data_IF_221014339604
#
_entry.id   IF_221014339604
#
_cell.length_a   1.000
_cell.length_b   1.000
_cell.length_c   1.000
_cell.angle_alpha   90.00
_cell.angle_beta   90.00
_cell.angle_gamma   90.00
#
_symmetry.space_group_name_H-M   'P 1'
#
loop_
_entity.id
_entity.type
_entity.pdbx_description
1 polymer ?
#
# COMPACT_ATOMS: atom_id res chain seq x y z
N UNK A 1 3.27 19.88 36.99
CA UNK A 1 3.01 19.49 35.97
C UNK A 1 4.11 20.25 35.36
N UNK A 2 4.98 19.04 34.46
CA UNK A 2 5.94 18.81 33.43
C UNK A 2 5.65 19.41 32.64
N UNK A 3 5.83 20.30 32.11
CA UNK A 3 5.77 20.86 30.46
C UNK A 3 6.35 19.81 29.75
N UNK A 4 6.27 18.93 29.06
CA UNK A 4 6.90 18.03 28.26
C UNK A 4 6.42 18.76 26.86
N UNK A 5 7.07 18.86 26.07
CA UNK A 5 6.63 19.63 25.03
C UNK A 5 6.14 18.12 24.24
N UNK A 6 4.65 18.36 23.45
CA UNK A 6 3.56 17.06 22.71
C UNK A 6 5.08 16.63 21.71
N UNK A 7 5.00 15.31 21.35
CA UNK A 7 6.17 14.31 20.92
C UNK A 7 5.61 15.20 19.23
N UNK A 8 6.75 15.24 18.50
CA UNK A 8 6.97 15.80 17.38
C UNK A 8 7.61 14.71 16.15
N UNK A 9 6.68 14.35 15.18
CA UNK A 9 7.54 14.07 14.66
C UNK A 9 8.33 13.60 13.64
N UNK A 10 8.15 15.04 13.17
CA UNK A 10 9.36 15.58 12.20
C UNK A 10 10.43 15.93 12.91
N UNK A 11 10.43 15.51 14.14
CA UNK A 11 12.59 15.67 14.36
C UNK A 11 13.00 14.12 14.12
N UNK A 12 12.09 13.23 14.47
CA UNK A 12 12.65 11.83 14.21
C UNK A 12 12.75 11.72 12.57
N UNK A 13 12.00 12.23 11.83
CA UNK A 13 11.97 12.28 10.47
C UNK A 13 13.72 12.41 10.11
N UNK A 14 14.39 13.32 10.91
CA UNK A 14 15.55 13.86 10.17
C UNK A 14 16.89 12.07 10.87
N UNK A 15 16.35 11.47 11.82
CA UNK A 15 16.86 9.91 11.78
C UNK A 15 16.70 9.26 10.14
N UNK A 16 15.48 9.39 9.58
CA UNK A 16 15.01 8.83 8.40
C UNK A 16 16.16 9.06 7.26
N UNK A 17 16.57 10.59 7.30
CA UNK A 17 16.79 11.40 6.34
C UNK A 17 18.40 10.52 6.61
N UNK A 18 19.01 10.74 7.31
CA UNK A 18 20.48 10.32 7.51
C UNK A 18 20.55 8.50 7.50
N UNK A 19 19.81 7.45 7.43
CA UNK A 19 20.15 6.44 7.98
C UNK A 19 18.97 5.48 6.50
N UNK A 20 18.14 6.26 6.28
CA UNK A 20 16.96 6.04 5.03
C UNK A 20 16.52 6.80 4.05
N UNK A 21 17.53 6.86 3.67
CA UNK A 21 17.39 7.91 2.43
C UNK A 21 16.05 7.72 1.24
N UNK A 22 16.15 6.84 1.22
CA UNK A 22 14.74 6.45 0.19
C UNK A 22 13.30 6.82 0.70
N UNK A 23 13.12 6.05 2.22
CA UNK A 23 12.39 6.64 3.29
C UNK A 23 11.71 8.02 2.79
N UNK A 24 13.11 8.68 3.33
CA UNK A 24 13.16 10.07 3.63
C UNK A 24 12.30 10.69 2.00
N UNK A 25 13.27 10.55 1.38
CA UNK A 25 12.26 11.00 -0.20
C UNK A 25 11.07 10.78 0.12
N UNK A 26 10.68 9.59 -0.05
CA UNK A 26 9.34 9.20 0.36
C UNK A 26 8.30 9.97 1.09
N UNK A 27 8.68 10.05 2.78
CA UNK A 27 8.22 11.02 3.69
C UNK A 27 8.26 12.59 3.02
N UNK A 28 8.83 12.82 2.63
CA UNK A 28 8.68 14.44 1.74
C UNK A 28 6.98 14.92 1.58
N UNK A 29 6.91 13.83 0.69
CA UNK A 29 5.78 13.76 -0.08
C UNK A 29 4.72 13.66 0.45
N UNK A 30 4.46 13.14 1.65
CA UNK A 30 3.43 12.39 2.33
C UNK A 30 3.17 13.46 3.70
N UNK A 31 1.36 14.33 3.35
CA UNK A 31 1.40 15.07 4.83
C UNK A 31 1.48 13.63 6.00
N UNK A 32 1.89 14.51 7.05
CA UNK A 32 1.32 13.54 8.50
C UNK A 32 0.87 14.66 9.51
N UNK A 33 0.09 13.70 10.56
CA UNK A 33 -1.16 14.22 10.89
C UNK A 33 -1.20 13.95 12.01
N UNK A 34 -0.97 14.44 13.17
CA UNK A 34 -1.16 14.05 14.96
C UNK A 34 -2.48 14.00 14.91
N UNK A 35 -2.67 12.42 15.47
CA UNK A 35 -4.39 11.87 15.84
C UNK A 35 -4.43 11.40 17.09
N UNK A 36 -5.06 11.50 17.68
CA UNK A 36 -5.40 10.27 19.00
C UNK A 36 -6.30 9.56 18.55
N UNK A 37 -7.26 9.58 17.58
CA UNK A 37 -8.41 9.33 17.45
C UNK A 37 -7.98 7.55 16.97
N UNK A 38 -6.36 7.14 16.65
CA UNK A 38 -5.92 6.26 16.40
C UNK A 38 -5.09 5.78 17.34
N UNK A 39 -5.03 4.36 17.52
CA UNK A 39 -4.03 3.85 18.51
C UNK A 39 -2.28 4.10 18.21
N UNK A 40 -2.46 4.04 16.77
CA UNK A 40 -0.66 3.37 16.40
C UNK A 40 -0.55 4.46 15.07
N UNK A 41 -0.35 4.05 14.34
CA UNK A 41 -0.37 4.96 12.85
C UNK A 41 -1.28 4.37 12.18
N UNK A 42 -0.97 4.94 10.82
CA UNK A 42 -1.97 4.54 9.69
C UNK A 42 -2.01 5.72 8.43
N UNK A 43 -1.45 5.32 7.14
CA UNK A 43 -1.92 5.60 5.66
C UNK A 43 -3.10 5.45 4.93
N UNK A 44 -3.34 6.78 5.11
CA UNK A 44 -4.74 6.45 3.86
C UNK A 44 -4.72 7.70 2.72
N UNK A 45 -5.55 7.02 1.84
CA UNK A 45 -5.91 8.14 0.63
C UNK A 45 -6.75 8.95 1.33
N UNK A 46 -6.97 11.28 1.43
CA UNK A 46 -7.57 11.71 1.51
C UNK A 46 -8.75 12.08 0.12
N UNK A 47 -9.93 11.80 0.45
CA UNK A 47 -11.17 11.44 -0.63
C UNK A 47 -11.19 12.77 -1.48
N UNK A 48 -10.99 13.97 -0.35
CA UNK A 48 -11.38 15.49 -1.25
C UNK A 48 -9.97 15.64 -2.19
N UNK A 49 -9.32 15.57 -1.54
CA UNK A 49 -7.62 15.77 -2.47
C UNK A 49 -7.12 14.50 -3.54
N UNK A 50 -7.00 13.61 -3.18
CA UNK A 50 -6.67 12.00 -3.31
C UNK A 50 -5.24 12.25 -3.10
N UNK A 51 -4.61 12.79 -1.90
CA UNK A 51 -3.36 12.71 -1.38
C UNK A 51 -3.28 12.23 -0.09
N UNK A 52 -1.78 11.70 -0.15
CA UNK A 52 -1.50 10.64 1.07
C UNK A 52 -1.05 11.15 2.39
N UNK A 53 -2.00 10.83 2.87
CA UNK A 53 -1.90 11.16 4.19
C UNK A 53 -1.02 10.39 5.25
N UNK A 54 -0.63 10.41 6.13
CA UNK A 54 -0.20 9.39 7.32
C UNK A 54 -0.84 10.00 8.61
N UNK A 55 -1.61 9.39 9.39
CA UNK A 55 -2.52 9.65 10.39
C UNK A 55 -1.36 9.00 11.41
N UNK A 56 -0.53 9.53 12.88
CA UNK A 56 -0.02 9.04 13.96
C UNK A 56 -0.85 9.57 15.07
N UNK A 57 -0.12 8.86 16.38
CA UNK A 57 -0.28 9.00 17.79
C UNK A 57 0.37 9.52 18.46
N UNK A 58 0.55 10.63 18.70
CA UNK A 58 1.87 11.34 19.71
C UNK A 58 2.30 10.54 20.87
N UNK A 59 0.97 9.86 21.66
CA UNK A 59 1.58 9.05 22.25
C UNK A 59 1.93 7.64 22.33
N UNK A 60 1.56 7.24 21.57
CA UNK A 60 2.68 5.84 21.27
C UNK A 60 3.47 5.54 20.66
N UNK A 61 3.88 7.15 19.72
CA UNK A 61 5.40 6.93 19.04
C UNK A 61 6.01 7.49 20.27
N UNK A 62 5.81 8.12 20.79
CA UNK A 62 6.49 8.74 22.66
C UNK A 62 7.07 7.26 23.17
N UNK A 63 6.46 6.37 23.34
CA UNK A 63 6.94 5.08 23.98
C UNK A 63 7.47 4.53 23.37
N UNK A 64 7.99 4.84 21.77
CA UNK A 64 8.71 3.76 21.06
C UNK A 64 10.24 4.24 21.30
N UNK A 65 10.97 3.30 20.55
CA UNK A 65 12.66 3.39 20.96
C UNK A 65 12.74 4.31 19.07
N UNK A 66 14.07 5.10 19.09
CA UNK A 66 14.35 4.99 17.95
C UNK A 66 14.32 4.33 16.36
N UNK A 67 14.68 3.02 17.26
CA UNK A 67 14.81 1.93 15.95
C UNK A 67 13.49 1.62 15.17
N UNK A 68 12.52 0.99 16.64
CA UNK A 68 11.29 1.00 16.85
C UNK A 68 10.36 2.20 15.00
N UNK A 69 10.61 3.36 16.03
CA UNK A 69 9.98 4.50 15.29
C UNK A 69 10.37 4.49 14.15
N UNK A 70 11.78 4.16 13.45
CA UNK A 70 11.94 4.16 12.10
C UNK A 70 11.39 3.30 11.66
N UNK A 71 11.32 1.83 12.19
CA UNK A 71 10.50 0.77 11.62
C UNK A 71 9.06 0.59 11.44
N UNK A 72 8.29 1.50 11.84
CA UNK A 72 7.00 1.74 12.03
C UNK A 72 6.77 2.75 10.67
N UNK A 73 7.43 4.04 10.56
CA UNK A 73 7.56 4.40 9.96
C UNK A 73 7.54 4.19 8.04
N UNK A 74 8.75 3.16 8.08
CA UNK A 74 8.74 2.05 7.31
C UNK A 74 7.73 1.22 6.48
N UNK A 75 7.11 0.55 8.17
CA UNK A 75 6.21 -0.05 7.56
C UNK A 75 4.65 0.53 6.86
N UNK A 76 4.68 1.93 7.32
CA UNK A 76 3.60 2.94 6.78
C UNK A 76 3.70 2.71 5.29
N UNK A 77 5.04 3.27 4.82
CA UNK A 77 5.53 3.43 3.81
C UNK A 77 5.64 2.15 2.37
N UNK A 78 5.87 1.11 3.05
CA UNK A 78 5.38 0.22 2.95
C UNK A 78 4.48 -0.10 1.84
N UNK A 79 3.20 -0.33 2.36
CA UNK A 79 2.15 0.00 2.51
C UNK A 79 1.15 0.70 1.01
N UNK A 80 1.68 2.24 1.14
CA UNK A 80 2.18 2.56 0.01
C UNK A 80 2.85 1.90 -1.08
N UNK A 81 4.65 2.34 -1.24
CA UNK A 81 4.95 1.27 -2.23
C UNK A 81 4.29 0.56 -2.61
N UNK A 82 3.85 -0.86 -2.29
CA UNK A 82 3.08 -2.09 -2.63
C UNK A 82 1.47 -1.56 -3.02
N UNK A 83 1.23 -0.65 -3.35
CA UNK A 83 -0.46 -0.29 -3.02
C UNK A 83 -1.52 -1.00 -2.69
N UNK A 84 -1.02 -1.45 -1.31
CA UNK A 84 -1.87 -2.16 -0.74
C UNK A 84 -3.11 -0.97 -0.04
N UNK A 85 -2.93 -0.25 -0.38
CA UNK A 85 -4.07 1.41 0.36
C UNK A 85 -5.01 1.26 -0.84
N UNK A 86 -4.60 0.88 -2.30
CA UNK A 86 -5.45 1.82 -3.18
C UNK A 86 -5.64 0.51 -4.12
N UNK A 87 -5.22 -0.05 -5.14
CA UNK A 87 -5.85 -0.94 -6.00
C UNK A 87 -5.43 -2.45 -6.29
N UNK A 88 -4.37 -2.54 -5.34
CA UNK A 88 -4.19 -4.04 -5.16
C UNK A 88 -5.09 -4.93 -4.14
N UNK A 89 -6.43 -4.52 -3.32
CA UNK A 89 -7.32 -5.25 -2.62
C UNK A 89 -7.89 -6.07 -3.41
N UNK A 90 -8.12 -7.27 -3.40
CA UNK A 90 -9.07 -7.72 -4.38
C UNK A 90 -10.74 -7.43 -3.89
N UNK A 91 -11.26 -7.19 -4.69
CA UNK A 91 -13.20 -6.88 -4.14
C UNK A 91 -13.51 -7.70 -3.70
N UNK A 92 -13.23 -8.84 -3.48
CA UNK A 92 -13.70 -10.37 -2.92
C UNK A 92 -13.68 -10.55 -1.61
N UNK A 93 -12.66 -10.00 -1.01
CA UNK A 93 -11.94 -9.90 0.34
C UNK A 93 -11.81 -8.92 1.69
N UNK A 94 -12.40 -9.62 2.35
CA UNK A 94 -12.88 -8.56 4.01
C UNK A 94 -11.68 -7.95 4.22
N UNK A 95 -11.62 -6.58 4.45
CA UNK A 95 -10.84 -5.62 4.55
C UNK A 95 -9.58 -6.30 6.19
N UNK A 96 -9.83 -6.93 6.69
CA UNK A 96 -9.30 -7.53 7.85
C UNK A 96 -8.43 -8.63 7.61
N UNK A 97 -8.94 -9.52 6.79
CA UNK A 97 -7.86 -10.57 6.64
C UNK A 97 -7.00 -10.31 5.06
N UNK A 98 -7.11 -8.40 4.17
CA UNK A 98 -6.36 -8.10 4.09
C UNK A 98 -5.12 -7.34 4.22
N UNK A 99 -5.97 -6.77 5.13
CA UNK A 99 -4.57 -6.17 6.02
C UNK A 99 -3.93 -7.01 7.34
N UNK A 100 -3.85 -8.41 7.51
CA UNK A 100 -3.03 -9.41 8.09
C UNK A 100 -2.30 -9.88 6.71
N UNK A 101 -2.59 -9.98 5.72
CA UNK A 101 -1.80 -10.50 4.91
C UNK A 101 -0.67 -9.32 4.25
N UNK A 102 -1.29 -8.31 3.99
CA UNK A 102 -0.19 -6.87 3.91
C UNK A 102 0.75 -6.54 4.73
N UNK A 103 0.27 -6.85 5.89
CA UNK A 103 0.92 -6.58 7.26
C UNK A 103 2.33 -7.60 7.70
N UNK A 104 1.60 -8.75 7.52
CA UNK A 104 2.66 -10.06 7.29
C UNK A 104 3.77 -10.22 6.05
N UNK A 105 3.27 -9.35 4.99
CA UNK A 105 4.39 -9.62 4.04
C UNK A 105 5.21 -8.30 4.55
N UNK A 106 4.91 -6.63 4.44
CA UNK A 106 5.59 -5.87 5.23
C UNK A 106 6.65 -6.40 6.32
N UNK A 107 5.93 -6.68 7.47
CA UNK A 107 6.97 -6.99 8.60
C UNK A 107 7.75 -8.07 8.23
N UNK A 108 7.77 -9.08 7.64
CA UNK A 108 9.15 -9.87 7.00
C UNK A 108 10.23 -9.49 6.74
N UNK A 109 9.92 -7.66 6.47
CA UNK A 109 11.18 -7.00 5.84
C UNK A 109 12.28 -6.08 6.96
N UNK A 110 11.01 -6.06 8.32
CA UNK A 110 11.81 -5.24 9.32
C UNK A 110 12.08 -6.53 10.39
N UNK A 111 13.28 -5.65 11.37
CA UNK A 111 13.79 -6.28 12.11
C UNK A 111 13.44 -5.61 13.64
N UNK A 112 13.08 -4.16 13.98
CA UNK A 112 12.72 -3.45 15.49
C UNK A 112 11.08 -3.29 15.12
N UNK A 113 10.28 -4.40 15.05
CA UNK A 113 8.84 -3.90 15.36
C UNK A 113 8.50 -3.75 16.60
N UNK A 114 7.54 -3.07 17.10
CA UNK A 114 7.48 -3.15 18.82
C UNK A 114 6.87 -4.85 19.16
N UNK A 115 6.83 -4.85 20.35
CA UNK A 115 6.15 -6.44 20.49
C UNK A 115 4.60 -6.06 20.28
N UNK A 116 4.17 -7.59 20.07
CA UNK A 116 2.86 -7.48 19.53
C UNK A 116 2.69 -7.20 18.32
N UNK A 117 3.31 -7.05 17.13
CA UNK A 117 3.14 -7.00 15.65
C UNK A 117 3.31 -8.48 15.40
N UNK A 118 2.38 -8.61 14.20
CA UNK A 118 2.43 -9.51 13.37
C UNK A 118 3.13 -10.00 12.63
N UNK A 119 3.66 -11.23 12.78
CA UNK A 119 4.87 -11.69 12.65
C UNK A 119 4.94 -13.23 11.78
N UNK A 120 5.47 -13.45 10.34
CA UNK A 120 5.59 -14.69 9.95
C UNK A 120 6.12 -15.42 10.82
N UNK A 121 6.13 -17.24 11.00
CA UNK A 121 6.90 -17.81 11.89
C UNK A 121 6.36 -17.74 13.15
N UNK A 122 5.74 -16.95 13.67
CA UNK A 122 5.09 -16.93 15.25
C UNK A 122 4.02 -16.88 15.71
N UNK A 123 4.05 -17.68 16.98
CA UNK A 123 2.48 -17.27 16.92
C UNK A 123 1.75 -18.10 16.49
N UNK A 124 -0.21 -17.66 15.80
CA UNK A 124 -0.67 -17.55 15.19
C UNK A 124 -0.28 -18.23 13.55
N UNK A 125 1.05 -17.18 13.32
CA UNK A 125 1.57 -17.42 12.44
C UNK A 125 2.62 -18.60 11.70
N UNK A 126 2.81 -19.39 12.56
CA UNK A 126 3.89 -20.36 13.23
C UNK A 126 4.52 -20.91 11.95
N UNK A 127 3.44 -21.67 10.64
CA UNK A 127 3.58 -22.21 10.16
C UNK A 127 3.88 -21.33 8.44
N UNK A 128 3.90 -20.22 8.54
CA UNK A 128 3.95 -18.87 7.58
C UNK A 128 5.09 -18.62 7.60
N UNK A 129 5.75 -19.07 6.47
CA UNK A 129 7.23 -18.80 5.43
C UNK A 129 7.59 -17.38 5.67
N UNK A 130 8.71 -16.58 5.87
CA UNK A 130 8.78 -15.15 6.30
C UNK A 130 9.12 -14.89 4.03
N UNK A 131 8.91 -13.49 3.76
CA UNK A 131 9.28 -13.02 2.39
C UNK A 131 8.28 -13.62 1.46
N UNK A 132 6.79 -13.27 1.74
CA UNK A 132 5.92 -13.91 0.90
C UNK A 132 5.34 -12.68 0.47
N UNK A 133 4.59 -12.10 -0.78
CA UNK A 133 4.04 -11.02 -0.98
C UNK A 133 2.58 -11.16 -0.10
N UNK A 134 1.25 -10.35 -0.34
CA UNK A 134 0.26 -9.99 0.14
C UNK A 134 0.00 -11.00 -0.43
N UNK A 135 -0.46 -11.56 -1.72
CA UNK A 135 -1.20 -12.44 -1.90
C UNK A 135 -0.79 -13.69 -1.80
N UNK A 136 0.14 -14.13 -1.25
CA UNK A 136 0.28 -15.63 -0.67
C UNK A 136 0.41 -15.73 0.73
N UNK A 137 0.63 -14.53 1.52
CA UNK A 137 -0.14 -14.81 2.42
C UNK A 137 -1.67 -14.76 2.76
N UNK A 138 -2.50 -13.70 1.86
CA UNK A 138 -3.77 -14.22 1.64
C UNK A 138 -4.44 -15.85 1.29
N UNK A 139 -3.55 -15.65 0.44
CA UNK A 139 -3.98 -17.32 0.06
C UNK A 139 -3.82 -18.34 1.42
N UNK A 140 -2.62 -18.50 2.01
CA UNK A 140 -2.35 -19.06 3.02
C UNK A 140 -3.40 -18.64 4.37
N UNK A 141 -3.68 -17.71 4.63
CA UNK A 141 -4.88 -17.15 5.59
C UNK A 141 -6.39 -17.73 5.52
N UNK A 142 -6.64 -17.82 4.10
CA UNK A 142 -7.95 -18.37 3.39
C UNK A 142 -7.70 -19.71 3.81
N UNK A 143 -6.92 -20.29 3.42
CA UNK A 143 -6.99 -21.85 3.34
C UNK A 143 -7.00 -22.44 5.37
N UNK A 144 -6.06 -21.81 6.12
CA UNK A 144 -5.98 -21.86 7.27
C UNK A 144 -7.94 -21.92 7.85
N UNK A 145 -8.13 -20.31 7.91
CA UNK A 145 -9.63 -19.91 8.36
C UNK A 145 -10.58 -21.51 7.53
N UNK A 146 -10.58 -22.13 6.71
CA UNK A 146 -11.32 -23.28 5.84
C UNK A 146 -11.28 -24.42 6.91
N UNK A 147 -10.01 -24.26 7.40
CA UNK A 147 -9.38 -25.94 7.97
C UNK A 147 -10.01 -25.51 9.54
N UNK A 148 -9.81 -24.47 10.02
CA UNK A 148 -10.42 -24.07 11.24
C UNK A 148 -11.88 -24.41 11.26
N UNK A 149 -12.80 -23.68 10.64
CA UNK A 149 -14.11 -23.93 10.22
C UNK A 149 -14.11 -25.53 9.99
N UNK A 150 -13.94 -26.27 9.53
CA UNK A 150 -14.11 -27.81 8.98
C UNK A 150 -13.87 -28.67 10.62
N UNK A 151 -13.27 -28.19 11.32
CA UNK A 151 -12.32 -28.75 12.39
C UNK A 151 -13.52 -27.79 13.77
N UNK A 152 -14.23 -27.01 13.40
CA UNK A 152 -15.20 -26.42 14.69
C UNK A 152 -16.55 -27.09 14.13
N UNK A 153 -16.86 -27.77 12.97
CA UNK A 153 -18.09 -28.33 12.39
C UNK A 153 -18.20 -30.04 12.28
N UNK A 154 -16.85 -30.38 12.91
CA UNK A 154 -16.40 -31.98 13.65
C UNK A 154 -16.61 -32.20 14.89
N UNK A 155 -15.79 -30.84 15.93
CA UNK A 155 -16.44 -30.88 17.04
C UNK A 155 -17.96 -30.75 17.84
N UNK A 156 -18.70 -31.84 17.29
CA UNK A 156 -20.03 -31.92 18.50
C UNK A 156 -19.27 -32.07 19.76
N UNK A 157 -20.06 -31.09 20.65
CA UNK A 157 -20.24 -30.95 22.24
C UNK A 157 -19.28 -32.20 22.47
N UNK A 158 -17.79 -31.93 22.98
CA UNK A 158 -17.33 -32.33 24.31
C UNK A 158 -16.11 -31.43 24.86
N UNK A 159 -16.22 -31.24 25.98
CA UNK A 159 -15.46 -30.53 27.14
C UNK A 159 -13.72 -30.16 26.51
N UNK A 160 -13.32 -28.59 26.02
CA UNK A 160 -12.08 -28.30 25.80
C UNK A 160 -11.34 -28.29 27.28
N UNK A 161 -9.78 -28.82 26.65
CA UNK A 161 -8.82 -28.36 27.24
C UNK A 161 -8.50 -27.25 27.36
N UNK A 162 -8.24 -26.70 28.33
CA UNK A 162 -7.37 -24.82 27.38
C UNK A 162 -6.11 -25.20 27.22
N UNK A 163 -5.79 -25.21 25.87
CA UNK A 163 -4.28 -24.78 25.38
C UNK A 163 -4.28 -23.22 25.34
N UNK A 164 -3.22 -22.48 25.60
CA UNK A 164 -2.66 -21.28 25.51
C UNK A 164 -3.20 -21.13 23.92
N UNK A 165 -4.29 -21.20 23.54
CA UNK A 165 -4.48 -21.02 22.21
C UNK A 165 -4.49 -19.18 21.81
N UNK A 166 -3.87 -18.47 20.88
CA UNK A 166 -4.53 -17.34 20.94
C UNK A 166 -5.97 -17.26 20.05
N UNK A 167 -6.82 -16.18 21.30
CA UNK A 167 -7.65 -16.02 20.91
C UNK A 167 -8.45 -15.27 19.62
N UNK A 168 -9.00 -16.09 18.93
CA UNK A 168 -9.40 -16.13 17.34
C UNK A 168 -10.91 -15.61 17.49
N UNK A 169 -10.94 -14.09 16.45
CA UNK A 169 -12.50 -14.15 16.31
C UNK A 169 -13.22 -14.79 15.43
N UNK A 170 -14.49 -14.10 15.23
CA UNK A 170 -15.19 -15.45 14.65
C UNK A 170 -15.29 -15.44 13.10
N UNK A 171 -14.25 -14.56 12.62
CA UNK A 171 -13.47 -14.70 11.32
C UNK A 171 -12.23 -15.67 11.35
N UNK A 172 -12.06 -16.15 12.31
CA UNK A 172 -11.20 -16.94 12.73
C UNK A 172 -9.83 -16.85 12.56
N UNK A 173 -9.53 -15.27 12.70
CA UNK A 173 -8.33 -14.77 12.92
C UNK A 173 -8.01 -14.28 14.26
N UNK A 174 -6.56 -14.03 14.88
CA UNK A 174 -6.44 -13.53 16.04
C UNK A 174 -7.28 -12.39 16.47
N UNK A 175 -7.73 -12.00 17.81
CA UNK A 175 -7.76 -10.85 17.97
C UNK A 175 -7.49 -9.57 18.35
N UNK A 176 -5.89 -10.55 19.19
CA UNK A 176 -4.93 -9.54 19.50
C UNK A 176 -3.65 -9.84 18.23
N UNK A 177 -3.26 -8.72 18.24
CA UNK A 177 -1.64 -8.59 17.74
C UNK A 177 -1.86 -7.92 16.38
N UNK A 178 -2.87 -7.04 15.97
CA UNK A 178 -3.09 -6.37 14.90
C UNK A 178 -2.90 -5.00 15.41
N UNK A 179 -1.46 -4.64 15.27
CA UNK A 179 -0.62 -3.43 15.25
C UNK A 179 -1.41 -2.11 14.84
N UNK A 180 -1.98 -2.10 13.51
CA UNK A 180 -2.57 -1.15 12.93
C UNK A 180 -3.74 -1.20 12.65
N UNK A 181 -4.71 -0.26 12.64
CA UNK A 181 -6.29 -0.47 12.59
C UNK A 181 -6.18 0.44 11.24
N UNK A 182 -6.39 -0.48 9.80
CA UNK A 182 -6.65 -0.13 8.74
C UNK A 182 -7.96 -0.28 8.37
N UNK A 183 -8.76 0.25 8.85
CA UNK A 183 -10.10 -0.30 9.12
C UNK A 183 -10.47 1.34 7.94
N UNK A 184 -9.85 2.44 8.32
CA UNK A 184 -9.79 3.70 7.26
C UNK A 184 -10.05 3.61 6.15
N UNK A 185 -8.70 2.14 5.51
CA UNK A 185 -9.11 2.00 4.25
C UNK A 185 -9.95 1.90 3.35
N UNK A 186 -11.02 1.41 4.31
CA UNK A 186 -12.24 1.10 3.09
C UNK A 186 -13.22 2.38 3.44
N UNK A 187 -13.38 2.96 4.48
CA UNK A 187 -14.39 4.21 4.59
C UNK A 187 -13.61 5.30 4.06
N UNK A 188 -12.54 5.34 3.90
CA UNK A 188 -12.29 6.70 3.63
C UNK A 188 -12.62 7.05 2.30
N UNK A 189 -11.97 6.49 1.12
CA UNK A 189 -12.60 6.88 -0.06
C UNK A 189 -13.90 6.74 -0.54
N UNK A 190 -14.81 6.18 0.14
CA UNK A 190 -16.44 6.05 -0.20
C UNK A 190 -17.12 7.37 -0.21
N UNK A 191 -17.08 8.03 -1.09
CA UNK A 191 -18.55 9.43 -1.50
C UNK A 191 -19.57 8.27 -1.59
N UNK A 192 -19.66 7.35 -1.74
CA UNK A 192 -21.17 6.45 -1.56
C UNK A 192 -21.56 5.62 -3.39
N UNK A 193 -20.48 7.03 -3.92
CA UNK A 193 -20.37 6.69 -5.58
C UNK A 193 -19.30 5.77 -5.83
N UNK A 194 -19.24 4.52 -6.44
CA UNK A 194 -18.44 3.80 -6.56
C UNK A 194 -17.27 3.71 -7.91
N UNK A 195 -18.11 4.83 -8.78
CA UNK A 195 -17.67 5.03 -10.16
C UNK A 195 -16.17 6.06 -9.66
N UNK A 196 -17.01 6.91 -8.62
CA UNK A 196 -15.97 7.98 -8.15
C UNK A 196 -14.56 7.73 -7.28
N UNK A 197 -15.18 6.74 -6.66
CA UNK A 197 -14.14 5.78 -5.70
C UNK A 197 -12.98 5.19 -6.53
N UNK A 198 -13.27 4.69 -7.53
CA UNK A 198 -12.34 4.01 -8.40
C UNK A 198 -12.04 4.87 -8.99
N UNK A 199 -12.26 5.90 -9.81
CA UNK A 199 -11.19 7.05 -10.67
C UNK A 199 -10.35 8.06 -9.36
N UNK A 200 -10.49 7.89 -7.85
CA UNK A 200 -9.68 8.56 -7.08
C UNK A 200 -8.95 7.65 -6.24
N UNK A 201 -9.13 6.06 -6.47
CA UNK A 201 -7.97 4.72 -6.22
C UNK A 201 -6.67 4.63 -7.36
N UNK A 202 -7.80 4.82 -9.07
CA UNK A 202 -6.41 5.14 -9.63
C UNK A 202 -5.89 6.20 -10.22
N UNK A 203 -6.31 7.45 -9.35
CA UNK A 203 -5.30 8.54 -9.45
C UNK A 203 -4.65 8.72 -8.12
N UNK A 204 -4.94 8.45 -7.34
CA UNK A 204 -3.82 7.89 -5.95
C UNK A 204 -2.59 7.39 -6.32
N UNK A 205 -2.72 5.62 -7.20
CA UNK A 205 -1.84 4.59 -7.54
C UNK A 205 -0.83 5.49 -8.40
N UNK A 206 -1.62 6.05 -9.39
CA UNK A 206 -0.46 6.88 -10.33
C UNK A 206 -0.01 8.14 -9.47
N UNK A 207 -0.10 8.81 -8.77
CA UNK A 207 0.63 9.49 -7.60
C UNK A 207 1.33 8.82 -6.87
N UNK A 208 1.31 7.83 -6.50
CA UNK A 208 2.38 6.83 -5.44
C UNK A 208 3.72 6.38 -6.40
N UNK A 209 2.78 6.22 -7.60
CA UNK A 209 3.74 5.87 -8.40
C UNK A 209 5.09 6.77 -8.90
N UNK A 210 4.75 7.97 -9.10
CA UNK A 210 5.32 9.28 -9.47
C UNK A 210 5.90 9.46 -8.21
N UNK A 211 5.98 9.69 -7.01
CA UNK A 211 6.31 9.71 -5.43
C UNK A 211 7.58 8.59 -5.36
N UNK A 212 7.04 6.97 -5.22
CA UNK A 212 8.43 6.23 -5.48
C UNK A 212 9.55 6.21 -6.54
N UNK A 213 8.67 6.77 -7.65
CA UNK A 213 9.98 6.45 -9.05
C UNK A 213 10.45 7.81 -8.69
N UNK A 214 10.31 9.22 -8.01
CA UNK A 214 10.98 10.19 -7.81
C UNK A 214 11.66 9.90 -6.76
N UNK A 215 11.40 9.28 -5.58
CA UNK A 215 12.49 8.95 -4.43
C UNK A 215 13.22 7.91 -4.80
N UNK A 216 13.46 6.82 -5.76
CA UNK A 216 13.99 5.84 -6.44
C UNK A 216 15.13 6.54 -7.41
N UNK A 217 15.02 7.47 -7.33
CA UNK A 217 15.77 8.24 -8.69
C UNK A 217 17.04 9.16 -7.71
N UNK A 218 15.83 9.52 -6.90
CA UNK A 218 17.01 10.10 -5.51
C UNK A 218 17.60 9.91 -4.56
N UNK A 219 17.23 8.24 -4.90
CA UNK A 219 18.01 7.19 -3.91
C UNK A 219 19.61 6.78 -4.74
N UNK A 220 19.09 6.34 -6.02
CA UNK A 220 20.06 6.04 -7.28
C UNK A 220 21.25 7.08 -7.36
N UNK A 221 20.90 8.41 -7.09
CA UNK A 221 21.92 9.60 -7.11
C UNK A 221 22.57 9.66 -5.86
N UNK A 222 22.43 9.22 -5.03
CA UNK A 222 23.08 9.11 -3.59
C UNK A 222 24.03 7.62 -3.68
N UNK A 223 24.00 6.82 -5.01
CA UNK A 223 24.67 5.39 -5.02
C UNK A 223 24.17 4.19 -3.74
N UNK A 224 24.92 3.79 -3.56
CA UNK A 224 24.82 2.65 -2.75
C UNK A 224 24.29 2.64 -1.53
N UNK A 225 24.33 3.86 -0.96
CA UNK A 225 23.54 4.69 0.40
C UNK A 225 22.43 5.29 -0.06
N UNK A 226 21.88 5.03 -0.79
CA UNK A 226 20.83 5.94 -1.01
C UNK A 226 19.56 5.09 -0.40
N UNK A 227 19.62 3.37 -0.91
CA UNK A 227 18.45 2.59 -0.60
C UNK A 227 18.72 2.60 0.59
N UNK A 228 19.15 2.83 1.80
CA UNK A 228 19.32 2.34 2.92
C UNK A 228 19.66 1.22 3.14
N UNK A 229 18.35 0.37 4.50
CA UNK A 229 17.90 -0.69 4.50
C UNK A 229 16.95 -1.61 3.89
N UNK A 230 16.63 -0.93 2.52
CA UNK A 230 15.49 -1.60 1.52
C UNK A 230 16.57 -3.13 1.16
N UNK A 231 15.85 -4.41 1.11
CA UNK A 231 16.21 -5.30 0.86
C UNK A 231 16.27 -4.91 -1.14
N UNK A 232 17.25 -6.32 -1.43
CA UNK A 232 17.58 -5.90 -3.00
C UNK A 232 16.50 -6.94 -3.80
N UNK A 233 15.64 -7.69 -3.47
CA UNK A 233 14.58 -7.97 -3.46
C UNK A 233 13.49 -7.17 -3.64
N UNK A 234 13.02 -6.27 -2.64
CA UNK A 234 12.51 -5.32 -2.67
C UNK A 234 12.66 -4.12 -3.63
N UNK A 235 14.37 -3.79 -3.72
CA UNK A 235 14.14 -3.10 -4.60
C UNK A 235 14.27 -3.47 -5.75
N UNK A 236 14.54 -4.99 -6.02
CA UNK A 236 14.06 -5.05 -7.72
C UNK A 236 12.60 -4.93 -7.73
N UNK A 237 11.81 -5.68 -7.02
CA UNK A 237 10.17 -5.56 -7.54
C UNK A 237 9.74 -3.96 -7.69
N UNK A 238 10.61 -2.82 -6.86
CA UNK A 238 10.45 -1.53 -6.92
C UNK A 238 10.08 -0.87 -8.48
N UNK A 239 11.36 -1.39 -8.70
CA UNK A 239 12.11 -1.14 -10.11
C UNK A 239 11.55 -1.68 -11.05
N UNK A 240 11.04 -2.95 -10.75
CA UNK A 240 10.33 -3.39 -11.76
C UNK A 240 8.77 -3.14 -11.95
N UNK A 241 8.31 -2.57 -11.01
CA UNK A 241 6.69 -2.21 -11.13
C UNK A 241 6.91 -0.33 -11.58
N UNK A 242 7.96 0.15 -11.70
CA UNK A 242 8.34 1.54 -12.26
C UNK A 242 8.82 1.39 -13.87
N UNK A 243 9.28 0.47 -14.08
CA UNK A 243 9.11 0.31 -15.18
C UNK A 243 8.13 0.07 -15.84
N UNK A 244 7.51 1.17 -16.71
CA UNK A 244 6.51 1.27 -17.48
C UNK A 244 6.53 0.65 -18.79
N UNK A 245 6.02 -0.88 -18.99
CA UNK A 245 6.08 -1.18 -20.05
C UNK A 245 5.01 -0.50 -21.20
N UNK A 246 5.84 0.80 -22.03
CA UNK A 246 5.52 1.08 -22.69
C UNK A 246 4.91 -0.19 -24.01
N UNK A 247 3.68 -0.30 -23.81
CA UNK A 247 3.43 -0.95 -25.36
C UNK A 247 3.50 -0.46 -26.31
N UNK A 248 4.61 -0.57 -26.95
CA UNK A 248 5.03 0.64 -28.10
C UNK A 248 3.84 0.39 -29.59
N UNK A 249 3.01 -1.03 -29.85
CA UNK A 249 2.71 -1.02 -30.58
C UNK A 249 0.53 -0.22 -30.38
N UNK A 250 0.46 -0.23 -29.25
CA UNK A 250 -0.36 0.71 -28.50
C UNK A 250 -0.43 2.27 -29.06
N UNK A 251 0.98 2.69 -28.80
CA UNK A 251 1.11 3.91 -29.08
C UNK A 251 1.75 4.17 -30.37
N UNK A 252 2.15 3.75 -31.03
CA UNK A 252 2.38 3.31 -33.01
C UNK A 252 0.80 3.57 -33.02
N UNK A 253 -0.64 2.50 -32.51
CA UNK A 253 -1.59 2.35 -33.51
C UNK A 253 -2.19 4.07 -33.49
N UNK A 254 -1.95 4.58 -32.16
CA UNK A 254 -2.90 5.70 -31.55
C UNK A 254 -1.72 7.07 -32.34
N UNK A 255 -1.00 6.83 -32.73
CA UNK A 255 -0.31 7.64 -33.54
C UNK A 255 -0.72 7.59 -34.83
N UNK A 256 -0.42 6.49 -35.49
CA UNK A 256 -1.12 6.82 -37.07
C UNK A 256 -2.02 6.78 -37.11
N UNK A 257 -3.41 6.71 -36.15
CA UNK A 257 -4.76 7.06 -35.98
C UNK A 257 -4.55 8.86 -35.96
N UNK A 258 -3.82 9.16 -34.96
CA UNK A 258 -4.16 10.64 -35.05
C UNK A 258 -3.41 11.26 -36.26
N UNK A 259 -2.27 10.68 -36.85
CA UNK A 259 -1.66 11.00 -38.14
C UNK A 259 -2.59 11.11 -39.25
N UNK A 260 -3.16 10.30 -39.27
CA UNK A 260 -4.43 10.09 -40.51
C UNK A 260 -5.45 10.84 -40.09
N UNK A 261 -5.91 11.97 -39.03
CA UNK A 261 -6.86 12.51 -38.68
C UNK A 261 -6.10 14.12 -38.97
N UNK A 262 -5.27 14.17 -38.83
CA UNK A 262 -4.72 15.45 -39.17
C UNK A 262 -4.18 15.98 -40.74
N UNK A 263 -3.96 14.87 -41.16
CA UNK A 263 -4.49 15.18 -43.16
C UNK A 263 -5.23 14.94 -43.89
N UNK A 264 -6.34 15.10 -43.39
CA UNK A 264 -7.77 15.26 -43.65
C UNK A 264 -8.34 16.97 -43.54
N UNK A 265 -7.60 17.35 -44.60
CA UNK A 265 -8.33 18.63 -44.76
C UNK A 265 -9.44 18.64 -45.63
N UNK A 266 -10.80 18.91 -45.85
CA UNK A 266 -11.26 19.07 -47.01
C UNK A 266 -11.40 20.46 -47.44
N UNK A 267 -11.21 20.44 -48.66
CA UNK A 267 -10.99 21.80 -49.72
C UNK A 267 -11.96 21.44 -50.70
N UNK A 268 -12.89 22.73 -50.57
CA UNK A 268 -13.24 23.63 -51.78
C UNK A 268 -12.86 23.71 -53.24
N UNK A 269 -11.50 23.92 -52.77
CA UNK A 269 -10.81 23.81 -54.49
C UNK A 269 -10.38 22.51 -55.31
N UNK A 270 -10.82 21.39 -54.90
CA UNK A 270 -10.43 19.85 -55.37
C UNK A 270 -11.22 19.32 -55.08
N UNK A 271 -12.55 18.85 -56.50
CA UNK A 271 -13.61 18.32 -56.44
C UNK A 271 -13.18 16.84 -56.36
N UNK A 272 -14.21 16.27 -55.51
CA UNK A 272 -14.20 14.66 -54.78
C UNK A 272 -14.33 13.83 -56.20
N UNK A 273 -13.72 13.42 -57.16
CA UNK A 273 -13.83 12.71 -57.99
C UNK A 273 -14.54 11.07 -57.94
N UNK A 274 -14.80 10.80 -56.69
CA UNK A 274 -15.73 9.86 -56.57
C UNK A 274 -17.03 10.11 -56.58
N UNK A 275 -17.13 11.02 -56.42
CA UNK A 275 -19.08 11.65 -56.50
C UNK A 275 -19.45 12.40 -57.50
N UNK A 276 -20.82 12.21 -57.94
CA UNK A 276 -21.40 12.98 -59.10
C UNK A 276 -21.55 14.33 -58.96
N UNK A 277 -21.70 14.51 -57.71
CA UNK A 277 -21.59 15.73 -57.57
C UNK A 277 -20.75 16.84 -56.71
N UNK A 278 -20.66 18.09 -56.56
CA UNK A 278 -19.14 19.12 -56.02
C UNK A 278 -19.76 18.48 -54.38
N UNK A 279 -18.71 17.82 -54.34
CA UNK A 279 -18.28 17.46 -52.58
C UNK A 279 -16.89 18.05 -52.32
N UNK A 280 -16.63 19.00 -51.04
CA UNK A 280 -15.47 19.04 -50.57
C UNK A 280 -14.71 17.72 -50.68
N UNK A 281 -13.18 18.45 -51.29
CA UNK A 281 -12.13 17.22 -51.58
C UNK A 281 -11.34 16.91 -50.37
#
# INVERSE_FOLDING_TARGET
>A
MTNEKPFNLNHHIIGLLVEEPFFAALSRRINKTASTAIPTAGVRVNPETSQFEMLYNPEFFAKLTHAERLDVLKHEFYHLIFEHVTTRKPEKVGPRIWNFAADLAINSHLKNLPEGCLMPGVGFFAEFPPGLSAEQYLSLLLKKQKEEKEKEKGKGEGEGENDESCETGPDGLPTEGQFDSHEEWTDGTGTGNSVEDGQAADIASERIKDFVKKSAEEALAQGSKGWGSVPADVRRDIMARLETKVDWKKVLRYFIKTSRRCNRSSTVKRVNKRYRYIHPG
#
